data_IF_845747712840
#
_entry.id   IF_845747712840
#
_cell.length_a   1.000
_cell.length_b   1.000
_cell.length_c   1.000
_cell.angle_alpha   90.00
_cell.angle_beta   90.00
_cell.angle_gamma   90.00
#
_symmetry.space_group_name_H-M   'P 1'
#
loop_
_entity.id
_entity.type
_entity.pdbx_description
1 polymer ?
#
# COMPACT_ATOMS: atom_id res chain seq x y z
N UNK A 1 -12.16 -8.53 -20.78
CA UNK A 1 -11.58 -7.48 -21.89
C UNK A 1 -11.18 -6.55 -21.66
N UNK A 2 -10.33 -6.25 -21.59
CA UNK A 2 -9.27 -4.90 -21.47
C UNK A 2 -9.81 -3.49 -21.20
N UNK A 3 -9.85 -2.87 -20.58
CA UNK A 3 -10.15 -1.51 -20.65
C UNK A 3 -9.07 -0.63 -19.74
N UNK A 4 -7.74 -0.20 -20.18
CA UNK A 4 -6.68 0.84 -20.01
C UNK A 4 -7.75 2.20 -20.40
N UNK A 5 -7.83 3.34 -19.51
CA UNK A 5 -8.75 4.22 -19.79
C UNK A 5 -7.73 5.71 -19.41
N UNK A 6 -6.96 5.92 -20.39
CA UNK A 6 -5.95 7.38 -20.24
C UNK A 6 -5.18 7.13 -21.26
N UNK A 7 -5.86 7.43 -22.41
CA UNK A 7 -5.41 7.20 -23.26
C UNK A 7 -5.36 5.66 -24.36
N UNK A 8 -6.14 6.23 -25.70
CA UNK A 8 -6.42 4.64 -26.40
C UNK A 8 -5.17 3.91 -26.88
N UNK A 9 -4.16 4.50 -26.18
CA UNK A 9 -2.95 3.71 -26.73
C UNK A 9 -2.56 2.92 -25.31
N UNK A 10 -2.21 1.44 -25.81
CA UNK A 10 -1.56 0.49 -25.17
C UNK A 10 -0.09 1.21 -24.45
N UNK A 11 -0.18 0.69 -23.47
CA UNK A 11 1.12 0.49 -22.48
C UNK A 11 2.49 1.21 -23.92
N UNK A 12 3.47 1.61 -23.56
CA UNK A 12 4.12 1.94 -24.89
C UNK A 12 5.10 1.27 -24.75
N UNK A 13 6.12 1.25 -25.79
CA UNK A 13 7.33 0.18 -26.08
C UNK A 13 8.15 0.96 -24.66
N UNK A 14 8.18 2.15 -24.12
CA UNK A 14 9.35 2.28 -22.58
C UNK A 14 8.64 0.79 -21.78
N UNK A 15 10.16 0.46 -20.92
CA UNK A 15 9.99 -0.42 -19.85
C UNK A 15 9.41 0.00 -18.71
N UNK A 16 8.64 -1.03 -17.84
CA UNK A 16 7.93 -0.47 -17.12
C UNK A 16 8.79 -0.89 -15.91
N UNK A 17 8.80 0.11 -15.11
CA UNK A 17 9.26 0.00 -13.11
C UNK A 17 7.73 -0.27 -12.28
N UNK A 18 7.76 -1.38 -11.78
CA UNK A 18 6.64 -1.84 -10.66
C UNK A 18 7.37 -2.40 -9.18
N UNK A 19 7.27 -1.59 -8.89
CA UNK A 19 8.30 -2.46 -7.23
C UNK A 19 8.98 -2.25 -7.01
N UNK A 20 10.14 -1.62 -7.88
CA UNK A 20 11.62 -2.47 -8.03
C UNK A 20 11.81 -3.05 -9.04
N UNK A 21 11.77 -3.49 -9.49
CA UNK A 21 11.24 -4.56 -10.22
C UNK A 21 10.97 -3.56 -12.30
N UNK A 22 12.16 -4.06 -13.41
CA UNK A 22 11.82 -3.18 -14.18
C UNK A 22 10.90 -4.77 -15.45
N UNK A 23 10.25 -4.19 -16.35
CA UNK A 23 9.63 -5.27 -16.83
C UNK A 23 9.70 -4.42 -18.41
N UNK A 24 10.83 -5.36 -19.24
CA UNK A 24 11.27 -4.56 -20.51
C UNK A 24 10.16 -4.76 -21.71
N UNK A 25 9.74 -3.76 -22.62
CA UNK A 25 9.30 -4.25 -23.64
C UNK A 25 10.34 -3.43 -24.96
N UNK A 26 10.86 -4.58 -26.02
CA UNK A 26 11.63 -4.60 -26.78
C UNK A 26 11.33 -3.89 -27.81
N UNK A 27 11.91 -2.51 -28.32
CA UNK A 27 11.56 -1.90 -29.60
C UNK A 27 11.24 -2.83 -30.69
N UNK A 28 10.92 -1.94 -31.92
CA UNK A 28 10.05 -3.12 -33.18
C UNK A 28 11.13 -3.14 -33.78
N UNK A 29 12.63 -3.48 -33.21
CA UNK A 29 13.52 -4.02 -34.30
C UNK A 29 14.27 -4.82 -33.65
N UNK A 30 14.24 -5.56 -32.88
CA UNK A 30 14.59 -7.14 -32.95
C UNK A 30 13.54 -8.40 -32.98
N UNK A 31 13.75 -9.01 -34.28
CA UNK A 31 12.86 -10.05 -34.26
C UNK A 31 12.59 -11.78 -33.27
N UNK A 32 11.93 -11.09 -32.85
CA UNK A 32 11.03 -12.15 -31.88
C UNK A 32 9.69 -11.84 -31.16
N UNK A 33 8.75 -11.93 -31.64
CA UNK A 33 7.33 -11.59 -30.71
C UNK A 33 7.23 -12.29 -29.72
N UNK A 34 8.19 -13.17 -29.27
CA UNK A 34 7.40 -13.78 -27.94
C UNK A 34 8.14 -13.18 -27.07
N UNK A 35 9.58 -12.17 -27.00
CA UNK A 35 10.04 -12.05 -25.54
C UNK A 35 9.44 -10.43 -25.52
N UNK A 36 8.57 -9.83 -26.02
CA UNK A 36 8.12 -8.90 -26.47
C UNK A 36 6.48 -9.19 -25.26
N UNK A 37 5.94 -9.76 -25.44
CA UNK A 37 4.90 -10.60 -24.93
C UNK A 37 5.20 -11.08 -23.51
N UNK A 38 6.03 -11.85 -23.08
CA UNK A 38 6.49 -12.25 -22.13
C UNK A 38 6.71 -11.12 -20.72
N UNK A 39 7.46 -10.05 -21.45
CA UNK A 39 7.49 -8.69 -20.29
C UNK A 39 6.35 -8.34 -20.18
N UNK A 40 5.53 -7.63 -21.04
CA UNK A 40 4.03 -7.47 -20.28
C UNK A 40 3.29 -8.52 -19.92
N UNK A 41 3.40 -9.94 -20.25
CA UNK A 41 2.55 -10.87 -18.98
C UNK A 41 2.72 -10.80 -17.95
N UNK A 42 4.35 -11.02 -17.77
CA UNK A 42 4.75 -10.95 -16.35
C UNK A 42 4.14 -9.79 -15.36
N UNK A 43 4.63 -8.50 -16.58
CA UNK A 43 4.08 -7.14 -15.58
C UNK A 43 2.12 -7.62 -15.27
N UNK A 44 1.84 -8.14 -16.09
CA UNK A 44 0.03 -8.35 -15.64
C UNK A 44 -0.24 -9.23 -14.70
N UNK A 45 0.76 -10.69 -14.59
CA UNK A 45 0.89 -11.55 -13.34
C UNK A 45 1.07 -11.23 -12.28
N UNK A 46 1.77 -9.97 -12.17
CA UNK A 46 2.54 -8.70 -10.78
C UNK A 46 1.56 -7.94 -10.23
N UNK A 47 1.31 -7.48 -11.14
CA UNK A 47 0.23 -6.61 -11.39
C UNK A 47 -0.97 -7.12 -11.08
N UNK A 48 -1.98 -7.86 -10.58
CA UNK A 48 -2.72 -8.97 -10.14
C UNK A 48 -2.75 -9.10 -9.40
N UNK A 49 -0.86 -9.30 -8.85
CA UNK A 49 -0.84 -10.79 -7.66
C UNK A 49 -1.31 -9.79 -6.13
N UNK A 50 -1.07 -8.29 -6.68
CA UNK A 50 -1.28 -7.63 -5.29
C UNK A 50 -2.41 -7.30 -5.05
N UNK A 51 -2.38 -6.72 -3.88
CA UNK A 51 -3.64 -6.72 -2.61
C UNK A 51 -4.13 -5.49 -3.56
N UNK A 52 -5.60 -5.49 -3.55
CA UNK A 52 -6.21 -4.54 -3.72
C UNK A 52 -7.52 -4.30 -2.55
N UNK A 53 -7.26 -2.83 -1.90
CA UNK A 53 -8.36 -2.74 -0.86
C UNK A 53 -9.01 -1.30 -1.29
N UNK A 54 -10.29 -1.54 -1.73
CA UNK A 54 -11.18 -0.53 -1.72
C UNK A 54 -12.01 0.13 -0.51
N UNK A 55 -12.99 0.77 -1.36
CA UNK A 55 -14.21 1.57 -0.22
C UNK A 55 -14.97 0.23 0.15
N UNK A 56 -15.83 0.23 1.01
CA UNK A 56 -16.34 -0.64 1.94
C UNK A 56 -17.38 -0.20 2.37
N UNK A 57 -18.80 -0.95 2.25
CA UNK A 57 -19.94 -0.64 2.81
C UNK A 57 -20.74 -2.28 4.12
N UNK A 58 -21.39 -1.89 4.64
CA UNK A 58 -21.82 -2.55 5.90
C UNK A 58 -21.09 -3.43 6.37
N UNK A 59 -19.62 -2.68 6.88
CA UNK A 59 -19.08 -3.41 8.18
C UNK A 59 -19.52 -2.75 9.28
N UNK A 60 -19.54 -2.75 10.83
CA UNK A 60 -19.79 -2.43 11.77
C UNK A 60 -19.67 -1.16 11.99
N UNK A 61 -20.53 -0.33 13.03
CA UNK A 61 -20.23 1.07 13.04
C UNK A 61 -18.78 1.29 13.93
N UNK A 62 -17.93 2.14 13.29
CA UNK A 62 -17.00 2.48 13.82
C UNK A 62 -16.94 3.04 15.17
N UNK A 63 -15.91 2.38 16.29
CA UNK A 63 -16.15 3.00 17.83
C UNK A 63 -16.66 4.92 18.12
N UNK A 64 -16.20 5.60 17.55
CA UNK A 64 -16.56 6.82 18.05
C UNK A 64 -17.54 7.63 16.91
N UNK A 65 -18.60 6.89 16.35
CA UNK A 65 -19.08 7.19 15.29
C UNK A 65 -20.10 6.41 14.39
N UNK A 66 -21.40 6.75 13.83
CA UNK A 66 -22.43 5.96 13.34
C UNK A 66 -22.09 5.53 11.62
N UNK A 67 -20.70 5.30 11.33
CA UNK A 67 -20.41 4.75 9.93
C UNK A 67 -20.03 3.30 9.90
N UNK A 68 -20.85 3.30 8.91
CA UNK A 68 -20.85 1.81 8.42
C UNK A 68 -20.23 1.50 7.13
N UNK A 69 -19.87 2.88 6.67
CA UNK A 69 -19.23 2.82 5.40
C UNK A 69 -17.86 3.50 5.53
N UNK A 70 -16.87 3.12 4.18
CA UNK A 70 -15.65 4.32 3.99
C UNK A 70 -15.61 5.25 3.08
N UNK A 71 -16.84 4.87 2.19
CA UNK A 71 -17.18 5.69 0.52
C UNK A 71 -16.79 7.10 1.29
N UNK A 72 -16.39 7.90 0.11
CA UNK A 72 -15.80 9.27 -0.09
C UNK A 72 -14.58 9.98 1.20
N UNK A 73 -14.19 8.91 2.03
CA UNK A 73 -13.65 9.60 3.30
C UNK A 73 -12.03 8.64 3.27
N UNK A 74 -12.68 7.27 3.51
CA UNK A 74 -11.36 6.19 3.68
C UNK A 74 -10.53 6.15 2.88
N UNK A 75 -9.95 6.88 1.35
CA UNK A 75 -9.17 6.28 0.32
C UNK A 75 -7.58 6.51 0.92
N UNK A 76 -7.34 7.19 2.15
CA UNK A 76 -6.10 7.54 2.41
C UNK A 76 -5.83 5.96 3.45
N UNK A 77 -7.10 6.00 3.91
CA UNK A 77 -6.57 4.15 4.97
C UNK A 77 -6.83 3.23 4.20
N UNK A 78 -7.68 3.12 3.23
CA UNK A 78 -7.43 1.92 2.14
C UNK A 78 -5.71 2.02 1.16
N UNK A 79 -5.41 3.12 0.64
CA UNK A 79 -4.02 3.32 0.18
C UNK A 79 -2.98 2.35 0.96
N UNK A 80 -2.84 3.31 2.38
CA UNK A 80 -2.00 2.99 2.70
C UNK A 80 -1.97 1.15 3.55
N UNK A 81 -3.20 0.42 3.48
CA UNK A 81 -3.40 -0.67 4.14
C UNK A 81 -3.20 -1.42 2.65
N UNK A 82 -3.04 -0.94 1.85
CA UNK A 82 -2.60 -2.02 0.64
C UNK A 82 -1.39 -1.70 0.47
N UNK A 83 -0.39 -0.61 1.07
CA UNK A 83 0.94 -0.31 0.75
C UNK A 83 1.62 -1.41 2.37
N UNK A 84 0.95 -1.53 3.02
CA UNK A 84 1.05 -2.38 4.27
C UNK A 84 1.24 -3.68 3.70
N UNK A 85 -0.10 -4.31 2.98
CA UNK A 85 -0.42 -5.04 2.86
C UNK A 85 0.79 -5.79 1.77
N UNK A 86 1.37 -5.22 0.76
CA UNK A 86 2.52 -5.17 0.15
C UNK A 86 3.77 -5.71 1.02
N UNK A 87 4.28 -4.85 1.85
CA UNK A 87 5.34 -5.04 2.50
C UNK A 87 5.26 -6.61 3.83
N UNK A 88 4.16 -6.47 3.77
CA UNK A 88 3.78 -8.56 4.55
C UNK A 88 3.79 -9.37 3.36
N UNK A 89 3.41 -9.36 2.11
CA UNK A 89 3.66 -9.79 0.55
C UNK A 89 5.29 -10.55 0.68
N UNK A 90 5.92 -9.13 0.70
CA UNK A 90 7.27 -8.90 0.61
C UNK A 90 7.75 -9.70 1.98
N UNK A 91 7.68 -9.47 2.44
CA UNK A 91 8.01 -10.02 4.00
C UNK A 91 7.98 -11.63 3.82
N UNK A 92 7.26 -12.07 3.90
CA UNK A 92 6.59 -13.47 4.35
C UNK A 92 6.52 -14.66 2.65
N UNK A 93 6.12 -13.70 1.60
CA UNK A 93 6.39 -14.73 0.55
C UNK A 93 7.53 -13.87 -0.60
N UNK A 94 8.01 -12.78 -0.52
CA UNK A 94 9.30 -12.48 -1.35
C UNK A 94 8.25 -11.43 -2.55
N UNK A 95 9.18 -10.72 -2.95
CA UNK A 95 8.70 -9.94 -3.84
C UNK A 95 8.35 -10.50 -5.41
N UNK A 96 8.99 -11.72 -5.53
CA UNK A 96 9.01 -12.73 -6.82
C UNK A 96 7.67 -13.51 -6.25
N UNK A 97 6.85 -13.80 -6.32
CA UNK A 97 6.00 -14.16 -5.88
C UNK A 97 4.79 -13.59 -6.23
N UNK A 98 3.88 -14.72 -6.67
CA UNK A 98 2.74 -14.16 -7.63
C UNK A 98 1.14 -14.79 -7.10
N UNK A 99 0.28 -14.44 -7.86
CA UNK A 99 -0.92 -14.83 -7.24
C UNK A 99 -1.69 -15.86 -8.00
N UNK A 100 -1.52 -17.30 -7.43
CA UNK A 100 -1.98 -18.65 -8.50
C UNK A 100 -3.14 -17.85 -9.27
N UNK A 101 -3.57 -18.43 -10.37
CA UNK A 101 -5.37 -18.73 -11.04
C UNK A 101 -5.76 -19.07 -10.23
N UNK A 102 -5.52 -20.64 -9.98
CA UNK A 102 -6.34 -21.25 -9.38
C UNK A 102 -6.86 -21.84 -7.83
N UNK A 103 -7.46 -22.07 -7.22
CA UNK A 103 -6.97 -22.57 -5.56
C UNK A 103 -6.48 -24.13 -5.50
N UNK A 104 -5.97 -24.61 -4.31
CA UNK A 104 -5.84 -23.64 -3.22
C UNK A 104 -4.98 -22.11 -2.96
N UNK A 105 -5.05 -20.67 -2.35
CA UNK A 105 -4.28 -20.08 -2.41
C UNK A 105 -3.58 -20.26 -1.37
N UNK A 106 -2.11 -20.14 -1.06
CA UNK A 106 -0.79 -19.74 -0.02
C UNK A 106 -1.55 -19.38 1.45
N UNK A 107 -1.55 -20.58 2.14
CA UNK A 107 -2.04 -19.88 3.33
C UNK A 107 -1.89 -19.21 4.40
N UNK A 108 -0.03 -18.20 4.37
CA UNK A 108 0.33 -17.33 4.63
C UNK A 108 -0.45 -15.80 3.74
N UNK A 109 -0.67 -15.96 2.26
CA UNK A 109 -1.06 -14.93 1.48
C UNK A 109 -2.63 -15.12 2.09
N UNK A 110 -3.73 -15.85 3.14
CA UNK A 110 -4.97 -15.88 3.47
C UNK A 110 -4.58 -15.39 4.79
N UNK A 111 -3.69 -15.21 5.49
CA UNK A 111 -3.43 -15.05 7.03
C UNK A 111 -3.35 -13.54 6.70
N UNK A 112 -2.55 -12.97 5.42
CA UNK A 112 -2.02 -11.30 5.27
C UNK A 112 -3.63 -11.10 4.93
N UNK A 113 -4.26 -11.12 4.12
CA UNK A 113 -5.49 -10.99 3.76
C UNK A 113 -6.90 -11.12 5.04
N UNK A 114 -6.45 -11.19 6.03
CA UNK A 114 -7.15 -11.86 6.99
C UNK A 114 -6.69 -10.75 7.95
N UNK A 115 -5.63 -10.15 8.32
CA UNK A 115 -5.40 -9.15 8.79
C UNK A 115 -6.03 -7.70 8.34
N UNK A 116 -6.28 -7.62 7.45
CA UNK A 116 -7.37 -5.96 6.52
C UNK A 116 -8.30 -6.19 6.66
N UNK A 117 -9.14 -7.52 7.02
CA UNK A 117 -10.85 -7.63 7.12
C UNK A 117 -11.33 -6.31 7.91
N UNK A 118 -12.27 -6.06 7.49
CA UNK A 118 -13.38 -4.81 8.01
C UNK A 118 -13.95 -4.99 9.27
N UNK A 119 -13.47 -5.64 10.21
CA UNK A 119 -13.54 -5.38 11.89
C UNK A 119 -12.43 -5.34 12.40
N UNK A 120 -12.82 -4.67 14.04
CA UNK A 120 -12.29 -4.76 14.74
C UNK A 120 -11.51 -6.52 15.43
N UNK A 121 -11.99 -7.34 15.01
CA UNK A 121 -11.09 -8.07 15.44
C UNK A 121 -10.08 -8.74 13.93
N UNK A 122 -9.64 -8.14 13.18
CA UNK A 122 -9.00 -7.67 12.22
C UNK A 122 -7.39 -7.26 12.95
N UNK A 123 -6.28 -7.51 12.92
CA UNK A 123 -5.33 -5.93 13.57
C UNK A 123 -4.92 -4.93 12.91
N UNK A 124 -5.70 -5.04 11.28
CA UNK A 124 -5.31 -3.82 10.67
C UNK A 124 -6.18 -3.58 9.79
N UNK A 125 -7.22 -3.43 10.50
CA UNK A 125 -9.26 -3.24 10.03
C UNK A 125 -8.59 -1.56 10.03
N UNK A 126 -9.72 -0.78 9.11
CA UNK A 126 -9.94 0.43 9.26
C UNK A 126 -10.34 0.63 10.30
N UNK A 127 -11.30 0.17 11.30
CA UNK A 127 -11.53 0.50 13.18
C UNK A 127 -10.34 0.34 13.58
N UNK A 128 -9.03 -0.34 13.69
CA UNK A 128 -8.13 -0.29 14.27
C UNK A 128 -7.24 0.77 14.14
N UNK A 129 -7.17 1.02 13.09
CA UNK A 129 -6.32 2.54 12.20
C UNK A 129 -7.32 3.27 12.82
N UNK A 130 -8.01 3.63 12.63
CA UNK A 130 -8.79 4.82 13.14
C UNK A 130 -8.42 5.07 14.65
N UNK A 131 -8.42 4.21 15.06
CA UNK A 131 -8.45 4.06 16.71
C UNK A 131 -6.76 4.78 17.15
N UNK A 132 -6.17 3.97 16.31
CA UNK A 132 -4.45 3.93 16.85
C UNK A 132 -4.10 5.55 15.98
N UNK A 133 -4.98 5.84 15.66
CA UNK A 133 -4.42 7.55 15.17
C UNK A 133 -5.82 8.58 15.46
N UNK A 134 -5.83 8.35 16.36
CA UNK A 134 -6.77 9.26 17.07
C UNK A 134 -6.28 10.47 17.52
N UNK A 135 -5.15 10.49 18.09
CA UNK A 135 -4.60 11.45 18.86
C UNK A 135 -3.36 12.36 17.73
N UNK A 136 -3.68 11.65 16.11
CA UNK A 136 -3.46 12.13 14.99
C UNK A 136 -4.22 12.90 14.40
N UNK A 137 -5.31 12.73 14.45
CA UNK A 137 -7.12 13.12 14.19
C UNK A 137 -7.66 12.63 12.93
N UNK A 138 -7.37 11.57 12.91
CA UNK A 138 -7.85 10.51 12.35
C UNK A 138 -9.20 9.91 13.30
N UNK A 139 -10.13 10.26 12.08
CA UNK A 139 -11.59 10.27 12.26
C UNK A 139 -12.37 9.89 11.31
N UNK A 140 -13.62 9.47 11.33
CA UNK A 140 -14.39 8.42 10.58
C UNK A 140 -14.93 10.25 9.62
N UNK A 141 -15.02 10.00 8.44
CA UNK A 141 -15.09 11.55 7.59
C UNK A 141 -14.46 12.24 7.32
N UNK A 142 -13.14 12.29 7.66
CA UNK A 142 -12.33 13.51 7.61
C UNK A 142 -10.98 12.78 7.24
N UNK A 143 -10.27 13.65 6.16
CA UNK A 143 -9.48 13.57 5.41
C UNK A 143 -7.97 13.37 6.37
N UNK A 144 -7.59 12.39 5.75
CA UNK A 144 -6.29 12.32 6.65
C UNK A 144 -4.97 12.30 5.62
N UNK A 145 -3.99 13.14 6.09
CA UNK A 145 -2.69 13.15 5.64
C UNK A 145 -1.85 12.35 5.72
N UNK A 146 -1.00 12.04 4.67
CA UNK A 146 -0.10 10.64 4.94
C UNK A 146 1.08 11.33 6.17
N UNK A 147 1.34 12.01 6.82
CA UNK A 147 2.41 11.97 8.31
C UNK A 147 1.19 11.22 9.37
N UNK A 148 -0.28 11.88 9.36
CA UNK A 148 -0.88 11.28 10.44
C UNK A 148 -1.00 10.31 9.76
N UNK A 149 -1.34 9.24 8.88
CA UNK A 149 -1.08 7.88 8.37
C UNK A 149 -0.22 7.07 9.20
N UNK A 150 1.09 7.38 8.52
CA UNK A 150 2.32 7.29 8.94
C UNK A 150 2.61 6.63 11.11
N UNK A 151 1.97 8.06 11.45
CA UNK A 151 1.79 7.87 12.74
C UNK A 151 0.64 6.79 13.48
N UNK A 152 -0.17 6.73 12.50
CA UNK A 152 -1.34 5.85 13.26
C UNK A 152 -0.71 4.23 13.04
N UNK A 153 -0.39 4.22 12.09
CA UNK A 153 0.34 2.49 11.83
C UNK A 153 1.46 2.66 12.71
N UNK A 154 2.28 3.50 12.89
CA UNK A 154 3.74 3.49 14.14
C UNK A 154 2.69 3.27 15.20
N UNK A 155 1.64 3.53 15.62
CA UNK A 155 1.05 3.66 17.00
C UNK A 155 -0.23 2.36 17.17
N UNK A 156 -0.39 2.11 15.63
CA UNK A 156 -0.99 0.32 15.95
C UNK A 156 -0.55 -0.79 15.58
N UNK A 157 1.00 -0.69 15.21
CA UNK A 157 1.68 -1.67 15.08
C UNK A 157 2.25 -2.51 16.51
N UNK A 158 2.98 -1.00 17.33
CA UNK A 158 3.03 -1.14 18.47
C UNK A 158 2.25 -1.67 19.74
N UNK A 159 0.94 -1.13 19.73
CA UNK A 159 -0.37 -1.67 20.46
C UNK A 159 -0.37 -2.73 20.37
N UNK A 160 -0.88 -3.81 19.04
CA UNK A 160 -0.90 -4.42 18.67
C UNK A 160 0.04 -5.87 19.25
N UNK A 161 2.00 -5.61 19.12
CA UNK A 161 2.98 -5.91 20.07
C UNK A 161 2.63 -6.30 21.02
N UNK A 162 2.32 -5.25 21.67
CA UNK A 162 2.24 -4.75 23.51
C UNK A 162 0.95 -5.78 23.89
N UNK A 163 -0.31 -5.67 23.37
CA UNK A 163 -1.32 -6.54 23.56
C UNK A 163 -1.06 -8.12 23.65
N UNK A 164 -0.53 -8.42 22.57
CA UNK A 164 0.11 -10.08 21.98
C UNK A 164 0.74 -10.48 23.28
N UNK A 165 1.89 -9.89 23.70
CA UNK A 165 2.53 -10.25 25.04
C UNK A 165 1.71 -10.95 26.46
N UNK A 166 0.58 -10.12 25.76
CA UNK A 166 -0.78 -10.82 27.06
C UNK A 166 -1.30 -11.79 26.70
N UNK A 167 -1.40 -11.78 25.27
CA UNK A 167 -2.64 -12.69 25.10
C UNK A 167 -1.88 -13.33 23.84
N UNK A 168 -1.92 -14.58 23.67
CA UNK A 168 -0.93 -15.90 22.94
C UNK A 168 -1.79 -15.72 21.42
N UNK A 169 -1.58 -14.65 20.75
CA UNK A 169 -2.15 -14.98 19.11
C UNK A 169 -1.28 -15.04 17.86
N UNK A 170 -1.92 -15.46 17.40
CA UNK A 170 -0.32 -15.40 15.88
C UNK A 170 -0.85 -14.20 14.97
N UNK A 171 -1.26 -13.00 15.29
CA UNK A 171 -1.39 -12.12 14.21
C UNK A 171 -0.17 -10.72 14.49
N UNK A 172 1.07 -10.71 14.47
CA UNK A 172 1.61 -9.49 14.65
C UNK A 172 2.52 -8.60 13.43
N UNK A 173 2.63 -7.97 13.37
CA UNK A 173 3.61 -6.96 12.39
C UNK A 173 5.05 -7.37 12.24
N UNK A 174 5.48 -8.35 11.28
CA UNK A 174 6.24 -9.32 11.28
C UNK A 174 7.65 -8.32 11.35
N UNK A 175 7.69 -6.63 11.40
CA UNK A 175 8.92 -5.76 11.04
C UNK A 175 8.70 -4.76 12.11
N UNK A 176 10.47 -3.97 12.15
CA UNK A 176 10.10 -2.47 12.80
C UNK A 176 9.78 -1.91 11.92
N UNK A 177 9.19 -0.67 12.64
CA UNK A 177 8.39 0.31 12.08
C UNK A 177 9.08 2.03 12.21
N UNK A 178 9.92 2.62 11.34
CA UNK A 178 10.42 3.64 11.32
C UNK A 178 9.59 4.59 10.48
N UNK A 179 9.24 5.85 10.89
CA UNK A 179 8.50 6.67 10.62
C UNK A 179 9.63 7.81 10.25
N UNK A 180 10.50 8.35 9.32
CA UNK A 180 11.45 9.32 8.50
C UNK A 180 10.69 10.70 8.61
N UNK A 181 10.48 11.34 9.33
CA UNK A 181 9.97 13.07 9.38
C UNK A 181 11.32 13.89 8.87
N UNK A 182 10.80 14.74 8.66
CA UNK A 182 11.99 16.37 8.62
C UNK A 182 11.86 17.01 9.71
N UNK A 183 11.40 16.86 10.33
CA UNK A 183 10.61 17.23 11.56
C UNK A 183 10.22 16.73 12.96
N UNK A 184 10.49 17.20 14.00
CA UNK A 184 9.91 16.74 15.52
C UNK A 184 8.04 16.70 15.13
N UNK A 185 7.29 17.16 14.13
CA UNK A 185 6.27 17.56 13.78
C UNK A 185 5.64 16.68 12.85
N UNK A 186 6.75 16.92 11.97
CA UNK A 186 6.58 16.18 10.81
C UNK A 186 5.26 16.40 9.94
N UNK A 187 4.54 17.34 10.34
CA UNK A 187 2.84 17.70 9.74
C UNK A 187 3.18 18.66 8.08
N UNK A 188 3.98 19.61 8.58
CA UNK A 188 4.53 20.56 7.81
C UNK A 188 5.61 20.30 6.59
N UNK A 189 5.97 19.12 6.54
CA UNK A 189 7.07 18.80 6.03
C UNK A 189 8.91 18.96 6.21
N UNK A 190 9.13 19.22 5.84
CA UNK A 190 10.47 18.90 5.89
C UNK A 190 11.69 18.31 5.28
N UNK A 191 12.92 18.17 5.70
CA UNK A 191 14.10 17.15 4.95
C UNK A 191 13.85 16.20 5.49
N UNK A 192 13.50 14.86 5.23
CA UNK A 192 13.73 13.79 6.22
C UNK A 192 14.85 12.91 5.88
N UNK A 193 15.88 12.79 6.83
CA UNK A 193 17.26 12.18 7.00
C UNK A 193 17.33 10.43 7.90
N UNK A 194 16.94 9.51 6.96
CA UNK A 194 17.39 8.01 7.98
C UNK A 194 18.68 8.17 8.73
N UNK A 195 18.10 7.88 9.93
CA UNK A 195 19.16 8.04 11.26
C UNK A 195 19.20 6.66 11.44
N UNK A 196 20.73 5.79 11.16
CA UNK A 196 21.46 4.62 11.27
C UNK A 196 20.91 4.17 12.47
N UNK A 197 21.18 4.85 13.26
CA UNK A 197 21.07 4.57 14.78
C UNK A 197 19.88 4.48 15.46
N UNK A 198 19.41 5.05 14.71
CA UNK A 198 17.72 4.79 15.47
C UNK A 198 16.89 3.76 14.64
N UNK A 199 17.00 3.59 13.83
CA UNK A 199 16.94 2.16 12.73
C UNK A 199 17.17 0.92 13.35
N UNK A 200 18.19 1.05 13.92
CA UNK A 200 19.03 -0.30 14.73
C UNK A 200 18.98 0.06 16.31
N UNK A 201 18.13 1.20 16.57
CA UNK A 201 17.71 1.10 18.20
C UNK A 201 16.37 0.39 18.18
N UNK A 202 15.19 0.82 16.69
CA UNK A 202 13.94 0.20 16.65
C UNK A 202 14.17 -1.38 16.62
N UNK A 203 15.20 -2.04 15.59
CA UNK A 203 16.00 -3.08 15.30
C UNK A 203 15.14 -3.45 16.56
N UNK A 204 16.70 -3.52 17.46
CA UNK A 204 16.68 -3.94 18.89
C UNK A 204 15.96 -4.32 19.68
N UNK A 205 15.15 -3.38 19.76
CA UNK A 205 13.91 -2.80 20.74
C UNK A 205 12.28 -3.60 20.46
N UNK A 206 12.70 -4.27 18.28
CA UNK A 206 12.23 -4.84 17.81
C UNK A 206 12.51 -6.67 18.13
N UNK A 207 13.61 -7.04 18.23
CA UNK A 207 14.19 -8.39 18.77
C UNK A 207 14.50 -8.12 20.00
N UNK A 208 13.85 -7.48 21.02
CA UNK A 208 13.93 -7.46 22.67
C UNK A 208 15.72 -7.94 22.60
N UNK A 209 16.34 -7.39 21.99
CA UNK A 209 18.21 -6.97 22.63
C UNK A 209 18.41 -8.49 21.85
N UNK A 210 17.53 -9.30 20.84
CA UNK A 210 17.78 -10.74 20.43
C UNK A 210 18.96 -10.73 19.37
N UNK A 211 18.62 -9.42 18.31
CA UNK A 211 19.66 -9.39 17.25
C UNK A 211 19.46 -7.81 16.85
N UNK A 212 20.68 -7.41 16.24
CA UNK A 212 20.68 -6.05 15.72
C UNK A 212 20.06 -5.79 14.90
N UNK A 213 19.27 -6.35 14.00
CA UNK A 213 18.49 -5.91 12.93
C UNK A 213 17.55 -6.96 13.15
N UNK A 214 16.51 -6.18 12.42
CA UNK A 214 15.10 -6.64 12.26
C UNK A 214 14.67 -6.47 10.61
N UNK A 215 14.17 -7.40 9.96
CA UNK A 215 12.84 -6.85 8.81
C UNK A 215 12.46 -5.56 8.97
N UNK A 216 12.55 -4.15 8.49
CA UNK A 216 12.21 -2.46 8.88
C UNK A 216 11.48 -1.90 7.76
N UNK A 217 9.97 -1.91 7.97
CA UNK A 217 9.40 -1.16 7.06
C UNK A 217 9.71 0.84 7.55
N UNK A 218 9.97 1.68 6.56
CA UNK A 218 10.58 2.39 6.25
C UNK A 218 9.19 3.30 5.80
N UNK A 219 8.39 4.19 6.76
CA UNK A 219 7.72 5.54 6.20
C UNK A 219 8.09 6.56 6.22
N UNK A 220 7.85 7.68 4.35
CA UNK A 220 8.83 8.64 4.90
C UNK A 220 7.43 9.67 4.19
N UNK A 221 6.72 10.24 5.36
CA UNK A 221 5.90 11.07 4.87
C UNK A 221 6.23 12.38 3.90
N UNK A 222 5.93 13.14 3.05
CA UNK A 222 6.81 14.20 2.33
C UNK A 222 5.68 15.35 1.67
N UNK A 223 5.96 16.56 1.86
CA UNK A 223 5.15 17.72 1.08
C UNK A 223 6.37 17.88 0.63
N UNK A 224 5.86 18.21 -0.99
CA UNK A 224 6.39 18.22 -2.11
C UNK A 224 6.52 19.32 -2.85
N UNK A 225 5.63 20.25 -2.41
CA UNK A 225 5.29 21.26 -3.12
C UNK A 225 3.62 21.97 -2.30
N UNK A 226 3.32 23.01 -2.50
CA UNK A 226 2.01 24.14 -1.72
C UNK A 226 0.71 23.18 -2.32
N UNK A 227 0.33 22.94 -3.89
CA UNK A 227 -0.90 22.90 -4.33
C UNK A 227 -0.45 21.68 -5.20
N UNK A 228 0.52 21.77 -6.19
CA UNK A 228 1.16 20.98 -7.02
C UNK A 228 2.40 20.16 -6.47
N UNK A 229 2.93 19.19 -6.73
CA UNK A 229 4.25 18.38 -6.59
C UNK A 229 5.41 19.61 -7.27
N UNK A 230 6.21 20.25 -7.06
CA UNK A 230 7.20 20.57 -7.84
C UNK A 230 7.67 19.70 -8.62
N UNK A 231 7.88 20.17 -9.79
CA UNK A 231 8.06 18.87 -11.11
C UNK A 231 9.88 18.73 -10.67
N UNK A 232 10.48 19.79 -9.90
CA UNK A 232 12.09 19.64 -9.74
C UNK A 232 11.73 17.57 -9.06
N UNK A 233 11.27 17.41 -8.30
CA UNK A 233 11.00 15.89 -7.13
C UNK A 233 10.24 14.95 -8.20
N UNK A 234 9.63 15.55 -9.60
CA UNK A 234 9.43 13.88 -10.57
C UNK A 234 10.38 13.15 -10.63
N UNK A 235 11.13 13.42 -11.04
CA UNK A 235 12.82 12.19 -11.58
C UNK A 235 13.11 11.31 -10.39
N UNK A 236 13.12 12.39 -9.17
CA UNK A 236 13.71 11.47 -7.91
C UNK A 236 12.31 10.50 -7.59
N UNK A 237 11.32 11.27 -7.70
CA UNK A 237 9.74 9.98 -7.08
C UNK A 237 10.21 8.89 -8.20
N UNK A 238 10.60 9.36 -9.47
CA UNK A 238 10.29 8.27 -10.52
C UNK A 238 11.30 7.16 -10.28
N UNK A 239 12.33 7.79 -9.78
CA UNK A 239 14.28 6.71 -9.16
C UNK A 239 13.55 6.13 -8.00
N UNK A 240 12.70 6.11 -7.65
CA UNK A 240 12.53 5.17 -5.96
C UNK A 240 11.77 4.07 -6.19
N UNK A 241 11.09 4.05 -8.06
CA UNK A 241 10.47 2.67 -8.00
C UNK A 241 11.67 1.73 -8.50
N UNK A 242 12.56 2.19 -9.11
CA UNK A 242 14.24 1.39 -9.32
C UNK A 242 14.47 0.45 -8.16
N UNK A 243 14.60 1.20 -7.17
CA UNK A 243 15.02 0.38 -5.65
C UNK A 243 14.32 -0.82 -5.45
N UNK A 244 14.71 -1.81 -5.04
CA UNK A 244 14.34 -3.10 -5.14
C UNK A 244 13.40 -2.82 -3.61
N UNK A 245 13.85 -2.33 -2.98
CA UNK A 245 13.15 -2.12 -1.85
C UNK A 245 11.41 -1.53 -1.86
N UNK A 246 11.44 -0.80 -2.95
CA UNK A 246 10.17 0.13 -3.08
C UNK A 246 9.29 -0.56 -2.84
N UNK A 247 8.39 0.21 -1.78
CA UNK A 247 6.66 -0.32 -1.60
C UNK A 247 5.67 0.77 -1.98
N UNK A 248 6.59 1.37 -3.18
CA UNK A 248 5.78 2.44 -3.81
C UNK A 248 5.18 4.23 -3.25
N UNK A 249 4.37 4.61 -3.07
CA UNK A 249 3.88 6.07 -3.12
C UNK A 249 2.57 6.34 -2.41
N UNK A 250 2.24 6.51 -1.85
CA UNK A 250 0.66 7.11 -1.00
C UNK A 250 0.87 8.28 -1.67
N UNK A 251 -0.52 8.97 -1.73
CA UNK A 251 -0.44 10.44 -2.36
C UNK A 251 -2.12 10.32 -3.09
N UNK A 252 -2.28 11.45 -3.25
CA UNK A 252 -3.41 12.14 -4.15
C UNK A 252 -3.83 13.61 -3.26
N UNK A 253 -4.83 14.20 -3.31
CA UNK A 253 -6.07 15.63 -3.35
C UNK A 253 -6.40 14.99 -2.17
N UNK A 254 -7.25 15.47 -1.26
CA UNK A 254 -7.95 14.97 -0.60
C UNK A 254 -9.67 14.50 -1.07
N UNK A 255 -9.73 13.51 -0.82
CA UNK A 255 -10.77 12.62 -1.59
C UNK A 255 -10.43 11.78 -3.22
N UNK A 256 -9.02 11.85 -2.94
CA UNK A 256 -8.48 11.16 -4.07
C UNK A 256 -7.19 10.60 -4.25
N UNK A 257 -7.00 9.94 -3.22
CA UNK A 257 -5.62 8.93 -2.80
C UNK A 257 -5.73 8.14 -3.54
N UNK A 258 -4.20 7.55 -3.57
CA UNK A 258 -4.27 6.21 -4.48
C UNK A 258 -2.79 5.96 -3.81
N UNK A 259 -2.40 4.08 -4.50
CA UNK A 259 -1.57 4.01 -3.78
C UNK A 259 -0.62 3.62 -5.42
N UNK A 260 0.08 4.45 -5.13
CA UNK A 260 1.22 4.29 -6.59
C UNK A 260 2.14 3.14 -6.26
N UNK A 261 2.28 2.48 -7.57
CA UNK A 261 3.23 1.16 -7.37
C UNK A 261 4.10 1.03 -8.51
N UNK A 262 3.83 1.94 -9.46
CA UNK A 262 5.06 1.96 -10.10
C UNK A 262 4.90 3.03 -11.65
N UNK A 263 5.88 2.88 -12.57
CA UNK A 263 5.85 4.51 -13.49
C UNK A 263 5.78 3.74 -15.14
N UNK A 264 6.00 4.48 -15.95
CA UNK A 264 5.73 3.55 -17.49
C UNK A 264 5.90 5.43 -18.23
N UNK A 265 7.24 5.61 -18.54
CA UNK A 265 7.51 6.57 -19.01
C UNK A 265 6.56 7.92 -18.17
N UNK A 266 6.44 9.40 -18.61
CA UNK A 266 5.69 10.31 -17.31
C UNK A 266 4.59 9.78 -16.96
N UNK A 267 4.06 8.31 -16.73
CA UNK A 267 2.57 7.83 -16.33
C UNK A 267 2.61 7.50 -15.17
N UNK A 268 1.94 7.92 -14.15
CA UNK A 268 2.33 6.55 -12.46
C UNK A 268 1.12 5.40 -13.08
N UNK A 269 1.77 4.36 -12.70
CA UNK A 269 0.71 3.23 -12.39
C UNK A 269 0.19 2.78 -11.03
N UNK A 270 -0.84 2.70 -10.73
CA UNK A 270 -1.22 3.00 -9.31
C UNK A 270 -2.93 1.68 -9.00
N UNK A 271 -3.03 1.40 -7.86
CA UNK A 271 -4.16 1.03 -7.35
C UNK A 271 -4.97 1.61 -6.82
N UNK A 272 -6.17 1.82 -7.43
CA UNK A 272 -6.96 2.52 -7.20
C UNK A 272 -7.87 2.49 -5.83
N UNK A 273 -8.62 2.91 -5.14
CA UNK A 273 -9.38 2.27 -3.66
C UNK A 273 -11.11 2.96 -4.40
N UNK A 274 -10.99 3.63 -4.70
CA UNK A 274 -12.40 4.58 -5.29
C UNK A 274 -14.07 3.29 -5.76
N UNK A 275 -13.48 2.12 -5.52
CA UNK A 275 -14.42 1.47 -6.25
C UNK A 275 -14.93 0.87 -4.89
N UNK A 276 -16.80 0.96 -5.15
CA UNK A 276 -17.11 0.80 -3.71
C UNK A 276 -17.77 -1.14 -3.37
N UNK A 277 -17.85 -1.74 -2.85
CA UNK A 277 -17.96 -2.95 -2.89
C UNK A 277 -18.09 -3.22 -1.11
N UNK A 278 -19.22 -4.41 -0.85
CA UNK A 278 -20.08 -4.90 0.41
C UNK A 278 -19.01 -5.60 0.98
N UNK A 279 -19.10 -5.32 2.24
CA UNK A 279 -18.47 -6.78 3.09
C UNK A 279 -18.95 -7.92 3.57
N UNK A 280 -17.84 -8.83 3.12
CA UNK A 280 -18.71 -10.35 3.33
C UNK A 280 -18.62 -11.13 4.26
N UNK A 281 -19.77 -11.12 4.64
CA UNK A 281 -20.28 -11.36 5.94
C UNK A 281 -19.48 -12.79 6.57
N UNK A 282 -18.62 -13.68 5.48
CA UNK A 282 -18.00 -15.01 6.31
C UNK A 282 -16.41 -14.33 6.09
N UNK A 283 -15.63 -14.37 7.04
CA UNK A 283 -14.13 -13.98 6.89
C UNK A 283 -13.17 -15.03 6.65
N UNK A 284 -14.16 -16.42 6.15
CA UNK A 284 -13.28 -17.66 5.51
C UNK A 284 -13.23 -17.29 3.93
N UNK A 285 -14.49 -16.86 2.79
CA UNK A 285 -14.31 -16.81 2.02
C UNK A 285 -14.53 -15.11 1.35
N UNK A 286 -13.92 -14.29 1.54
CA UNK A 286 -14.28 -12.48 1.19
C UNK A 286 -13.68 -12.39 0.70
N UNK A 287 -11.86 -12.80 0.08
CA UNK A 287 -11.75 -12.61 -1.37
C UNK A 287 -11.48 -13.78 -2.33
N UNK A 288 -12.62 -14.40 -2.22
CA UNK A 288 -12.31 -15.48 -2.97
C UNK A 288 -13.31 -15.95 -4.11
N UNK A 289 -14.65 -15.02 -4.26
CA UNK A 289 -14.99 -14.97 -5.92
C UNK A 289 -15.67 -13.66 -5.89
N UNK A 290 -14.63 -12.76 -7.15
CA UNK A 290 -15.39 -12.50 -8.18
C UNK A 290 -13.82 -12.35 -8.95
N UNK A 291 -14.18 -12.30 -10.52
CA UNK A 291 -13.18 -11.85 -11.61
C UNK A 291 -13.33 -10.70 -11.20
N UNK A 292 -11.98 -10.29 -11.50
CA UNK A 292 -10.87 -8.75 -11.44
C UNK A 292 -12.41 -8.15 -12.39
N UNK A 293 -13.00 -6.97 -12.18
CA UNK A 293 -13.38 -6.25 -13.19
C UNK A 293 -12.87 -4.95 -13.57
N UNK A 294 -11.82 -4.90 -14.13
CA UNK A 294 -10.73 -3.33 -14.09
C UNK A 294 -11.47 -2.44 -14.69
N UNK A 295 -11.38 -1.14 -13.94
CA UNK A 295 -12.51 -0.11 -14.52
C UNK A 295 -10.90 0.95 -14.14
N UNK A 296 -10.55 2.03 -14.72
CA UNK A 296 -9.73 3.16 -15.10
C UNK A 296 -10.58 4.14 -15.72
N UNK A 297 -10.10 5.28 -14.94
CA UNK A 297 -10.88 6.55 -14.95
C UNK A 297 -9.55 7.85 -14.24
N UNK A 298 -9.06 8.20 -15.02
CA UNK A 298 -8.47 9.47 -14.71
C UNK A 298 -9.51 11.28 -15.32
N UNK A 299 -9.50 11.93 -15.09
CA UNK A 299 -9.22 13.76 -15.58
C UNK A 299 -8.97 14.53 -14.15
N UNK A 300 -8.46 15.75 -14.98
CA UNK A 300 -7.45 15.79 -15.73
C UNK A 300 -6.41 16.68 -14.86
N UNK A 301 -4.58 16.34 -14.97
CA UNK A 301 -3.94 17.26 -14.80
C UNK A 301 -4.18 18.15 -15.63
N UNK A 302 -4.03 19.82 -15.01
CA UNK A 302 -4.32 21.12 -15.58
C UNK A 302 -3.06 21.53 -15.77
#
# INVERSE_FOLDING_TARGET
>A
MWRFLGTSKALTSSDVWFLGKCYKRLSEESSSDSDSESGHAAFLEDFSSRIWITYRKGFDATADSKYTSDVNWGCMVRSSQMLVAQALIFHHLGRSWRKPSEKPYNPEYIGILHMFGDSEACAFSIHNLLQAGKSYGLAAGSWVGPYAMCRAWQTLVRTNREQREVVNGNESFPMALYVVSGDEDGERGGAPVVCIDVATQLCCDFNKGQSTWSPILLLVPLVLGLDKINPRYIPLLKETFTFPQSLGILGGKPGTSTYIAGVQDDRALYLDPHEVQMVKLHYLLSIYEHQFYICVFLPPVT
#
